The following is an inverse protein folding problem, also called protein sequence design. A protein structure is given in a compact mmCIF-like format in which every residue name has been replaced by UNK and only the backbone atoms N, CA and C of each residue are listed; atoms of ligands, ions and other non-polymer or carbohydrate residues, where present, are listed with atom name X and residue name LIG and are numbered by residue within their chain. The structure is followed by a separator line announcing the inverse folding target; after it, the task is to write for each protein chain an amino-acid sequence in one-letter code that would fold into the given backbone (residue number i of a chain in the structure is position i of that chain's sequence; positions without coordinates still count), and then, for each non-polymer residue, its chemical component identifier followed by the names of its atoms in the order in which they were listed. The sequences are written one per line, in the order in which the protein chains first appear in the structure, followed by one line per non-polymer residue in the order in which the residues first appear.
data_IF_477333034003
#
_entry.id   IF_477333034003
#
_cell.length_a   1.000
_cell.length_b   1.000
_cell.length_c   1.000
_cell.angle_alpha   90.00
_cell.angle_beta   90.00
_cell.angle_gamma   90.00
#
_symmetry.space_group_name_H-M   'P 1'
#
loop_
_entity.id
_entity.type
_entity.pdbx_description
1 polymer ?
#
# COMPACT_ATOMS: atom_id res chain seq x y z
N UNK A 1 -45.71 28.62 33.36
CA UNK A 1 -44.59 27.85 34.44
C UNK A 1 -43.55 27.89 33.67
N UNK A 2 -42.34 28.57 34.21
CA UNK A 2 -40.88 28.77 33.58
C UNK A 2 -40.21 27.41 34.03
N UNK A 3 -39.63 27.08 33.17
CA UNK A 3 -38.13 26.42 33.23
C UNK A 3 -36.72 27.26 32.45
N UNK A 4 -35.72 28.03 32.97
CA UNK A 4 -34.36 28.15 32.42
C UNK A 4 -33.76 27.00 32.22
N UNK A 5 -32.47 27.32 31.84
CA UNK A 5 -31.27 26.47 31.68
C UNK A 5 -31.13 25.57 30.64
N UNK A 6 -30.11 25.63 29.89
CA UNK A 6 -29.16 25.94 29.91
C UNK A 6 -28.36 26.94 29.02
N UNK A 7 -27.23 27.86 29.65
CA UNK A 7 -26.43 28.91 28.61
C UNK A 7 -24.72 27.74 28.64
N UNK A 8 -24.51 27.72 27.35
CA UNK A 8 -23.04 27.05 26.85
C UNK A 8 -22.17 28.51 26.94
N UNK A 9 -21.78 28.64 27.53
CA UNK A 9 -20.91 29.89 27.97
C UNK A 9 -20.09 30.19 27.11
N UNK A 10 -20.16 30.54 25.55
CA UNK A 10 -18.86 30.97 24.60
C UNK A 10 -19.06 31.50 23.53
N UNK A 11 -20.03 32.42 23.23
CA UNK A 11 -20.28 33.22 21.82
C UNK A 11 -19.91 34.70 22.47
N UNK A 12 -18.99 35.24 21.19
CA UNK A 12 -18.64 36.28 21.55
C UNK A 12 -19.29 36.99 20.62
N UNK A 13 -20.39 37.39 19.94
CA UNK A 13 -20.98 37.95 19.48
C UNK A 13 -20.64 39.58 19.12
N UNK A 14 -19.68 40.13 17.99
CA UNK A 14 -19.60 41.46 17.99
C UNK A 14 -20.82 41.35 16.21
N UNK A 15 -21.86 42.34 16.71
CA UNK A 15 -22.46 43.16 15.77
C UNK A 15 -21.98 43.98 14.51
N UNK A 16 -21.82 43.31 13.42
CA UNK A 16 -21.67 44.30 12.16
C UNK A 16 -22.62 44.74 11.46
N UNK A 17 -22.95 45.52 10.77
CA UNK A 17 -24.19 46.01 10.28
C UNK A 17 -24.88 45.47 8.90
N UNK A 18 -26.31 45.28 8.89
CA UNK A 18 -27.10 45.56 7.74
C UNK A 18 -26.66 44.51 6.43
N UNK A 19 -26.80 43.37 5.79
CA UNK A 19 -27.81 42.77 5.22
C UNK A 19 -28.01 41.24 5.95
N UNK A 20 -29.17 41.05 5.59
CA UNK A 20 -29.81 39.60 5.76
C UNK A 20 -29.15 38.43 5.16
N UNK A 21 -28.11 37.99 5.33
CA UNK A 21 -27.48 36.66 4.61
C UNK A 21 -26.61 36.19 5.84
N UNK A 22 -27.15 34.88 6.36
CA UNK A 22 -26.46 34.12 7.45
C UNK A 22 -25.77 32.87 6.56
N UNK A 23 -24.61 33.67 6.86
CA UNK A 23 -23.24 32.20 6.29
C UNK A 23 -22.88 31.97 7.30
N UNK A 24 -22.88 30.26 7.46
CA UNK A 24 -22.10 29.64 8.60
C UNK A 24 -20.97 29.49 7.66
N UNK A 25 -20.18 29.55 8.49
CA UNK A 25 -18.80 29.18 7.95
C UNK A 25 -18.01 27.89 8.18
N UNK A 26 -17.60 26.70 7.80
CA UNK A 26 -17.36 26.08 8.65
C UNK A 26 -15.68 25.89 8.60
N UNK A 27 -15.08 26.04 9.72
CA UNK A 27 -14.18 26.16 9.78
C UNK A 27 -13.22 24.77 10.17
N UNK A 28 -13.87 23.66 8.93
CA UNK A 28 -13.30 21.84 8.91
C UNK A 28 -11.91 23.11 8.24
N UNK A 29 -10.89 22.66 8.65
CA UNK A 29 -9.30 22.68 8.41
C UNK A 29 -9.11 21.34 7.58
N UNK A 30 -9.57 21.05 5.80
CA UNK A 30 -9.51 20.36 5.36
C UNK A 30 -7.98 19.87 5.09
N UNK A 31 -7.33 18.57 5.68
CA UNK A 31 -5.79 18.40 5.91
C UNK A 31 -5.63 18.00 4.27
N UNK A 32 -5.46 19.05 3.42
CA UNK A 32 -4.35 18.28 2.14
C UNK A 32 -3.93 17.07 1.90
N UNK A 33 -4.51 15.64 1.66
CA UNK A 33 -3.50 14.47 1.67
C UNK A 33 -2.32 15.09 0.54
N UNK A 34 -1.37 15.80 0.82
CA UNK A 34 -0.50 15.81 -0.31
C UNK A 34 0.07 14.34 -0.67
N UNK A 35 -0.68 14.12 -1.80
CA UNK A 35 0.30 12.48 -3.12
C UNK A 35 1.16 12.64 -3.04
N UNK A 36 2.24 11.68 -2.33
CA UNK A 36 3.48 11.60 -2.40
C UNK A 36 3.59 10.72 -4.05
N UNK A 37 4.38 11.78 -4.95
CA UNK A 37 4.68 11.67 -6.21
C UNK A 37 5.60 10.54 -6.29
N UNK A 38 5.81 9.35 -6.48
CA UNK A 38 6.53 8.16 -6.93
C UNK A 38 7.99 9.16 -7.73
N UNK A 39 9.13 9.29 -7.62
CA UNK A 39 10.13 9.41 -8.60
C UNK A 39 10.27 8.17 -9.23
N UNK A 40 10.14 8.60 -10.51
CA UNK A 40 10.49 7.58 -11.53
C UNK A 40 12.44 8.26 -12.21
N UNK A 41 12.83 6.94 -12.12
CA UNK A 41 14.38 7.31 -12.85
C UNK A 41 14.19 6.74 -14.53
N UNK A 42 14.52 7.10 -15.29
CA UNK A 42 14.60 6.82 -16.44
C UNK A 42 15.92 6.24 -16.73
N UNK A 43 15.88 4.52 -17.01
CA UNK A 43 17.07 3.96 -17.94
C UNK A 43 16.77 3.42 -18.99
N UNK A 44 18.14 3.32 -19.81
CA UNK A 44 18.65 2.82 -20.86
C UNK A 44 18.53 1.71 -21.00
N UNK A 45 18.14 0.37 -21.08
CA UNK A 45 18.42 -0.90 -21.16
C UNK A 45 18.75 -1.23 -22.44
N UNK A 46 20.22 -2.09 -23.20
CA UNK A 46 20.36 -3.10 -24.34
C UNK A 46 19.97 -4.36 -24.21
N UNK A 47 18.92 -4.13 -24.71
CA UNK A 47 18.01 -6.14 -25.03
C UNK A 47 18.16 -6.51 -26.62
N UNK A 48 18.55 -7.90 -26.42
CA UNK A 48 18.26 -8.63 -27.95
C UNK A 48 16.74 -8.84 -28.19
N UNK A 49 17.05 -9.02 -29.73
CA UNK A 49 15.90 -8.86 -30.26
C UNK A 49 14.49 -9.92 -29.41
N UNK A 50 14.83 -10.97 -29.32
CA UNK A 50 14.18 -12.13 -28.76
C UNK A 50 13.26 -11.61 -27.72
N UNK A 51 13.95 -11.06 -26.71
CA UNK A 51 13.56 -9.90 -25.70
C UNK A 51 12.34 -8.75 -25.72
N UNK A 52 12.97 -8.39 -26.77
CA UNK A 52 11.82 -7.23 -27.48
C UNK A 52 11.24 -7.47 -27.98
N UNK A 53 10.80 -7.93 -28.59
CA UNK A 53 9.84 -8.90 -29.40
C UNK A 53 8.31 -9.46 -28.54
N UNK A 54 8.99 -10.45 -27.87
CA UNK A 54 8.49 -10.84 -27.02
C UNK A 54 7.78 -9.61 -25.71
N UNK A 55 8.06 -8.37 -25.31
CA UNK A 55 7.77 -7.47 -24.58
C UNK A 55 6.56 -6.78 -25.73
N UNK A 56 6.85 -6.97 -26.45
CA UNK A 56 5.94 -5.78 -27.62
C UNK A 56 4.77 -6.78 -28.08
N UNK A 57 4.83 -8.08 -28.10
CA UNK A 57 3.63 -8.82 -28.35
C UNK A 57 2.57 -8.87 -26.85
N UNK A 58 3.35 -8.86 -25.77
CA UNK A 58 2.13 -8.36 -24.77
C UNK A 58 1.74 -6.80 -24.74
N UNK A 59 2.33 -5.78 -25.11
CA UNK A 59 1.99 -4.71 -25.27
C UNK A 59 0.62 -4.55 -26.48
N UNK A 60 0.89 -5.40 -27.60
CA UNK A 60 -0.40 -5.37 -28.53
C UNK A 60 -1.94 -6.25 -27.65
N UNK A 61 -1.57 -7.01 -27.14
CA UNK A 61 -2.59 -8.08 -26.44
C UNK A 61 -3.15 -7.11 -25.11
N UNK A 62 -2.27 -6.47 -24.60
CA UNK A 62 -3.16 -5.25 -23.47
C UNK A 62 -3.60 -4.11 -23.87
N UNK A 63 -2.92 -3.75 -25.33
CA UNK A 63 -3.68 -2.08 -25.25
C UNK A 63 -2.45 -1.17 -24.85
N UNK A 64 -1.29 -2.05 -24.21
CA UNK A 64 -0.53 -0.53 -23.03
C UNK A 64 0.53 -0.37 -23.91
N UNK A 65 1.65 0.45 -22.96
CA UNK A 65 3.03 1.37 -23.66
C UNK A 65 3.76 0.05 -23.49
N UNK A 66 4.89 0.32 -23.72
CA UNK A 66 6.04 -0.44 -23.90
C UNK A 66 6.69 -0.05 -22.13
N UNK A 67 7.24 0.62 -22.23
CA UNK A 67 7.41 1.13 -20.71
C UNK A 67 6.42 0.19 -19.53
N UNK A 68 4.97 0.43 -19.40
CA UNK A 68 4.38 0.18 -18.75
C UNK A 68 4.62 -1.33 -18.44
N UNK A 69 4.71 -2.10 -19.84
CA UNK A 69 5.08 -3.63 -20.04
C UNK A 69 6.15 -4.13 -18.95
N UNK A 70 7.42 -3.42 -19.54
CA UNK A 70 8.38 -3.23 -18.58
C UNK A 70 8.69 -3.46 -17.12
N UNK A 71 7.74 -2.49 -16.54
CA UNK A 71 7.50 -2.07 -14.91
C UNK A 71 6.74 -3.48 -14.55
N UNK A 72 6.02 -3.99 -15.41
CA UNK A 72 4.78 -4.74 -14.78
C UNK A 72 5.62 -6.08 -14.66
N UNK A 73 6.70 -6.32 -15.62
CA UNK A 73 7.21 -7.69 -15.89
C UNK A 73 8.68 -7.42 -14.51
N UNK A 74 9.23 -6.70 -14.37
CA UNK A 74 10.15 -6.26 -13.25
C UNK A 74 9.41 -6.48 -12.13
N UNK A 75 7.81 -6.39 -11.73
CA UNK A 75 7.35 -6.00 -10.26
C UNK A 75 6.80 -7.45 -10.39
N UNK A 76 6.59 -8.46 -11.69
CA UNK A 76 6.42 -9.96 -11.39
C UNK A 76 7.57 -10.74 -11.04
N UNK A 77 8.67 -10.04 -11.74
CA UNK A 77 9.78 -10.80 -11.14
C UNK A 77 10.06 -10.73 -9.98
N UNK A 78 10.37 -9.90 -9.41
CA UNK A 78 10.66 -9.50 -7.95
C UNK A 78 9.46 -10.75 -7.06
N UNK A 79 8.39 -10.60 -7.62
CA UNK A 79 7.34 -11.76 -6.70
C UNK A 79 8.28 -13.57 -7.03
N UNK A 80 8.57 -13.61 -8.13
CA UNK A 80 9.26 -14.68 -8.43
C UNK A 80 10.52 -15.11 -7.71
N UNK A 81 11.41 -14.05 -7.75
CA UNK A 81 12.54 -14.18 -7.05
C UNK A 81 12.43 -14.47 -5.58
N UNK A 82 11.26 -13.80 -5.10
CA UNK A 82 10.91 -13.85 -3.26
C UNK A 82 10.32 -15.44 -2.93
N UNK A 83 9.23 -15.93 -3.90
CA UNK A 83 9.21 -17.00 -3.75
C UNK A 83 10.36 -18.33 -4.18
N UNK A 84 11.24 -17.94 -5.30
CA UNK A 84 11.92 -18.83 -5.30
C UNK A 84 12.59 -19.23 -3.80
N UNK A 85 13.50 -18.04 -3.18
CA UNK A 85 14.14 -17.88 -2.01
C UNK A 85 13.66 -18.09 -0.99
N UNK A 86 12.53 -18.21 -0.35
CA UNK A 86 11.99 -18.62 0.25
C UNK A 86 11.44 -20.11 0.01
N UNK A 87 11.19 -20.53 -1.11
CA UNK A 87 11.45 -22.53 -1.42
C UNK A 87 12.59 -23.00 -0.96
N UNK A 88 13.61 -21.97 -1.41
CA UNK A 88 15.07 -22.59 -0.65
C UNK A 88 15.49 -22.16 0.33
N UNK A 89 14.13 -21.61 1.12
CA UNK A 89 14.96 -21.99 2.62
C UNK A 89 16.13 -20.23 2.68
N UNK A 90 16.51 -19.56 1.56
CA UNK A 90 17.24 -18.59 1.90
C UNK A 90 17.00 -17.37 2.77
N UNK A 91 15.75 -17.25 2.93
CA UNK A 91 14.73 -16.00 3.32
C UNK A 91 13.42 -16.20 4.35
N UNK A 92 13.16 -15.60 5.14
CA UNK A 92 12.03 -16.04 6.30
C UNK A 92 11.31 -15.44 5.13
N UNK A 93 9.85 -15.52 5.36
CA UNK A 93 8.45 -15.12 5.10
C UNK A 93 8.67 -13.58 4.95
N UNK A 94 8.95 -13.22 6.05
CA UNK A 94 9.02 -11.57 6.01
C UNK A 94 10.11 -10.97 5.27
N UNK A 95 11.27 -11.61 5.16
CA UNK A 95 11.92 -10.35 4.54
C UNK A 95 11.67 -11.33 2.38
N UNK A 96 11.14 -12.07 2.62
CA UNK A 96 10.27 -12.71 1.31
C UNK A 96 9.21 -11.60 0.73
N UNK A 97 8.72 -10.85 1.90
CA UNK A 97 7.55 -9.78 1.46
C UNK A 97 8.07 -8.33 1.27
N UNK A 98 9.50 -8.45 2.77
CA UNK A 98 9.96 -7.27 1.71
C UNK A 98 10.70 -7.25 0.09
N UNK A 99 11.12 -8.17 -0.27
CA UNK A 99 11.95 -8.59 -1.76
C UNK A 99 10.98 -8.27 -2.44
N UNK A 100 9.64 -9.26 -2.52
CA UNK A 100 8.38 -8.79 -3.32
C UNK A 100 7.74 -7.34 -3.14
N UNK A 101 8.36 -6.67 -1.99
CA UNK A 101 7.76 -5.32 -2.06
C UNK A 101 6.32 -5.38 -1.69
N UNK A 102 5.06 -6.62 -1.44
CA UNK A 102 4.01 -6.66 -0.86
C UNK A 102 3.98 -6.93 1.19
N UNK A 103 2.80 -6.30 1.06
CA UNK A 103 2.78 -6.55 3.38
C UNK A 103 2.91 -8.24 3.14
N UNK A 104 3.07 -8.30 4.34
CA UNK A 104 3.44 -10.03 4.60
C UNK A 104 2.29 -10.83 4.61
N UNK A 105 1.07 -10.68 4.87
CA UNK A 105 -0.03 -11.46 4.59
C UNK A 105 -0.30 -11.59 2.79
N UNK A 106 -0.22 -10.69 2.22
CA UNK A 106 -0.17 -11.02 0.74
C UNK A 106 0.90 -11.74 0.03
N UNK A 107 1.59 -11.55 1.11
CA UNK A 107 3.26 -12.71 0.44
C UNK A 107 3.08 -14.15 0.91
N UNK A 108 2.04 -14.37 2.04
CA UNK A 108 1.49 -15.77 2.08
C UNK A 108 0.34 -16.48 1.21
N UNK A 109 -0.67 -14.86 0.61
CA UNK A 109 -1.78 -15.88 -0.15
C UNK A 109 -0.80 -16.28 -1.67
N UNK A 110 0.27 -15.02 -1.71
CA UNK A 110 0.91 -15.65 -3.08
C UNK A 110 1.43 -16.97 -3.38
N UNK A 111 2.33 -17.15 -2.09
CA UNK A 111 2.82 -18.58 -1.57
C UNK A 111 2.12 -19.57 -1.57
N UNK A 112 0.55 -19.57 -1.16
CA UNK A 112 -0.48 -20.46 -1.31
C UNK A 112 -0.52 -20.86 -2.63
N UNK A 113 -0.72 -19.18 -3.67
CA UNK A 113 -1.06 -19.67 -5.30
C UNK A 113 0.08 -20.55 -5.95
N UNK A 114 0.90 -20.34 -5.77
CA UNK A 114 2.22 -20.64 -5.67
C UNK A 114 2.63 -22.49 -5.11
N UNK A 115 1.91 -22.64 -4.50
CA UNK A 115 1.59 -24.16 -3.74
C UNK A 115 3.10 -24.30 -3.27
N UNK A 116 3.04 -23.69 -2.66
CA UNK A 116 4.80 -23.34 -1.45
C UNK A 116 4.13 -23.38 0.08
N UNK A 117 4.77 -24.84 0.55
CA UNK A 117 3.69 -25.07 2.04
C UNK A 117 4.77 -23.96 3.06
N UNK A 118 4.06 -23.95 4.05
CA UNK A 118 4.35 -22.92 5.05
C UNK A 118 5.26 -23.85 5.90
N UNK A 119 6.58 -23.09 5.88
CA UNK A 119 7.56 -23.89 7.11
C UNK A 119 7.76 -23.73 8.42
N UNK A 120 6.21 -23.70 9.28
CA UNK A 120 6.04 -22.71 10.23
C UNK A 120 6.16 -24.32 11.29
N UNK A 121 7.78 -24.31 12.04
CA UNK A 121 7.25 -25.10 13.04
C UNK A 121 6.82 -24.93 14.19
N UNK A 122 6.45 -26.05 15.15
CA UNK A 122 6.12 -25.86 16.31
C UNK A 122 6.78 -24.96 17.46
N UNK A 123 7.47 -24.88 17.05
CA UNK A 123 8.72 -23.86 17.93
C UNK A 123 8.29 -22.23 17.12
N UNK A 124 8.15 -22.30 15.97
CA UNK A 124 7.74 -20.74 15.48
C UNK A 124 6.52 -20.32 15.97
N UNK A 125 5.29 -21.53 16.43
CA UNK A 125 4.44 -20.85 16.81
C UNK A 125 4.16 -20.58 18.15
N UNK A 126 4.94 -21.32 19.13
CA UNK A 126 5.09 -21.22 20.45
C UNK A 126 5.96 -19.82 20.44
N UNK A 127 6.74 -19.58 20.14
CA UNK A 127 7.12 -18.20 20.18
C UNK A 127 6.52 -17.14 19.58
N UNK A 128 5.51 -17.08 18.71
CA UNK A 128 4.73 -16.48 17.89
C UNK A 128 3.76 -15.51 19.40
N UNK A 129 3.31 -17.04 20.19
CA UNK A 129 2.48 -16.83 21.51
C UNK A 129 3.05 -16.12 22.51
N UNK A 130 4.20 -16.22 22.71
CA UNK A 130 5.27 -15.55 23.94
C UNK A 130 5.29 -13.90 23.20
N UNK A 131 5.18 -13.95 22.07
CA UNK A 131 5.97 -12.29 21.40
C UNK A 131 4.28 -11.52 22.04
N UNK A 132 3.11 -12.67 21.12
CA UNK A 132 1.91 -11.62 20.93
C UNK A 132 1.78 -11.33 22.95
N UNK A 133 1.66 -12.14 24.18
CA UNK A 133 1.65 -11.99 25.20
C UNK A 133 2.40 -10.98 25.67
N UNK A 134 3.41 -10.05 24.93
CA UNK A 134 4.34 -9.27 25.48
C UNK A 134 4.14 -7.75 24.74
N UNK A 135 2.99 -7.88 24.34
CA UNK A 135 2.59 -6.71 23.09
C UNK A 135 1.12 -5.95 23.47
N UNK A 136 0.37 -7.07 24.15
CA UNK A 136 -1.06 -7.22 24.66
C UNK A 136 -1.26 -7.02 26.38
#
# INVERSE_FOLDING_TARGET
MRRQGERPELIRWRLCGTSKTWSFVPQRRMKMFRARVRLSKTMSVRMDRENYDFLHEITKEEGSDLSKAVRDMVTRGRILLAVERYKKGEVSLGRAAELAGVPVGQMMTILTEFGVESRLEKEDYLQGLKDLQKVW
#
